data_IF_795116147426
#
_entry.id   IF_795116147426
#
_cell.length_a   1.000
_cell.length_b   1.000
_cell.length_c   1.000
_cell.angle_alpha   90.00
_cell.angle_beta   90.00
_cell.angle_gamma   90.00
#
_symmetry.space_group_name_H-M   'P 1'
#
loop_
_entity.id
_entity.type
_entity.pdbx_description
1 polymer ?
#
# COMPACT_ATOMS: atom_id res chain seq x y z
N UNK A 1 0.24 -2.01 -7.40
CA UNK A 1 -0.14 -3.11 -6.14
C UNK A 1 1.02 -3.69 -5.60
N UNK A 2 1.66 -4.35 -6.32
CA UNK A 2 2.95 -5.58 -5.72
C UNK A 2 4.13 -4.50 -5.62
N UNK A 3 4.41 -3.31 -5.73
CA UNK A 3 5.27 -2.40 -5.10
C UNK A 3 4.80 -2.23 -4.01
N UNK A 4 3.84 -1.90 -3.53
CA UNK A 4 3.38 -1.25 -2.50
C UNK A 4 3.47 -3.01 -1.27
N UNK A 5 3.20 -3.90 -1.67
CA UNK A 5 3.18 -5.37 -0.88
C UNK A 5 5.19 -5.48 -0.68
N UNK A 6 5.72 -5.76 -1.66
CA UNK A 6 7.03 -5.80 -1.25
C UNK A 6 8.06 -5.23 -1.25
N UNK A 7 7.26 -3.15 -0.68
CA UNK A 7 7.69 -2.25 0.18
C UNK A 7 7.67 -2.34 1.28
N UNK A 8 6.74 -2.20 1.99
CA UNK A 8 6.25 -3.36 3.40
C UNK A 8 6.63 -4.28 3.73
N UNK A 9 6.50 -5.38 2.81
CA UNK A 9 7.41 -6.56 3.05
C UNK A 9 9.06 -6.26 3.49
N UNK A 10 9.99 -5.24 3.12
CA UNK A 10 10.72 -4.96 2.87
C UNK A 10 11.18 -3.80 4.38
N UNK A 11 10.16 -3.70 4.70
CA UNK A 11 10.06 -2.21 6.05
C UNK A 11 9.77 -3.14 7.24
N UNK A 12 9.10 -4.29 7.21
CA UNK A 12 8.80 -5.46 8.63
C UNK A 12 10.41 -6.12 9.16
N UNK A 13 11.20 -5.44 10.28
CA UNK A 13 12.37 -5.70 10.59
C UNK A 13 12.09 -6.79 11.26
N UNK A 14 13.24 -7.87 11.45
CA UNK A 14 13.23 -8.54 12.03
C UNK A 14 12.26 -9.85 11.36
N UNK A 15 11.94 -10.02 10.37
CA UNK A 15 11.49 -11.54 9.56
C UNK A 15 12.50 -11.56 8.77
N UNK A 16 12.70 -13.14 8.14
CA UNK A 16 13.07 -12.72 6.29
C UNK A 16 11.71 -12.54 5.16
N UNK A 17 12.31 -12.05 4.30
CA UNK A 17 11.53 -11.32 3.08
C UNK A 17 10.84 -12.55 2.72
N UNK A 18 10.99 -13.72 2.63
CA UNK A 18 10.19 -15.08 2.53
C UNK A 18 8.78 -15.08 2.61
N UNK A 19 9.01 -14.99 4.52
CA UNK A 19 7.90 -14.86 5.78
C UNK A 19 7.13 -13.74 5.84
N UNK A 20 7.89 -12.43 5.43
CA UNK A 20 7.42 -11.18 5.21
C UNK A 20 6.29 -11.29 4.47
N UNK A 21 6.89 -11.47 3.11
CA UNK A 21 5.77 -11.18 1.89
C UNK A 21 4.68 -12.50 2.22
N UNK A 22 4.51 -13.45 2.53
CA UNK A 22 3.63 -14.31 2.63
C UNK A 22 2.53 -13.77 4.13
N UNK A 23 3.33 -12.82 5.12
CA UNK A 23 2.31 -12.14 5.84
C UNK A 23 1.53 -11.27 5.24
N UNK A 24 2.37 -10.30 4.49
CA UNK A 24 1.57 -9.31 3.72
C UNK A 24 0.98 -9.60 2.56
N UNK A 25 0.93 -10.92 2.11
CA UNK A 25 -0.14 -11.68 1.14
C UNK A 25 -1.36 -12.01 1.71
N UNK A 26 -1.51 -12.49 2.82
CA UNK A 26 -2.25 -12.86 4.00
C UNK A 26 -3.20 -11.56 3.99
N UNK A 27 -2.61 -10.65 5.03
CA UNK A 27 -2.77 -9.35 5.63
C UNK A 27 -3.61 -8.96 3.79
N UNK A 28 -2.81 -8.74 2.94
CA UNK A 28 -3.82 -7.87 1.83
C UNK A 28 -5.27 -8.80 1.38
N UNK A 29 -4.83 -10.22 1.42
CA UNK A 29 -6.17 -11.05 1.19
C UNK A 29 -7.19 -10.74 2.11
N UNK A 30 -7.05 -10.54 3.60
CA UNK A 30 -7.86 -10.23 4.36
C UNK A 30 -8.41 -8.60 4.07
N UNK A 31 -7.81 -7.49 3.16
CA UNK A 31 -8.16 -6.43 3.17
C UNK A 31 -7.33 -5.88 4.58
N UNK A 32 -6.52 -6.28 4.89
CA UNK A 32 -5.73 -5.97 6.37
C UNK A 32 -4.10 -5.29 5.90
N UNK A 33 -3.57 -4.46 6.56
CA UNK A 33 -2.72 -4.31 6.62
C UNK A 33 -2.36 -2.99 5.87
N UNK A 34 -0.98 -2.33 5.91
CA UNK A 34 -0.18 -1.08 5.55
C UNK A 34 -0.24 -0.80 4.00
N UNK A 35 -0.52 -1.94 3.23
CA UNK A 35 -0.48 -1.96 1.82
C UNK A 35 -1.96 -1.17 1.55
N UNK A 36 -2.89 -1.87 1.94
CA UNK A 36 -4.43 -1.60 2.05
C UNK A 36 -4.63 -0.19 2.76
N UNK A 37 -3.94 -0.22 3.71
CA UNK A 37 -4.27 1.28 4.08
C UNK A 37 -3.92 2.66 3.31
N UNK A 38 -2.51 2.39 2.89
CA UNK A 38 -1.86 3.51 1.87
C UNK A 38 -2.73 3.63 0.67
N UNK A 39 -3.21 2.12 0.04
CA UNK A 39 -3.98 2.54 -1.07
C UNK A 39 -5.18 3.16 -0.80
N UNK A 40 -6.03 3.38 0.22
CA UNK A 40 -7.58 3.98 0.28
C UNK A 40 -6.66 5.22 1.24
N UNK A 41 -5.75 5.68 1.70
CA UNK A 41 -5.47 7.34 1.62
C UNK A 41 -5.21 7.64 0.31
N UNK A 42 -4.24 7.32 -0.75
CA UNK A 42 -4.01 7.34 -1.83
C UNK A 42 -4.94 7.91 -2.76
N UNK A 43 -6.05 7.07 -2.47
CA UNK A 43 -7.45 7.06 -3.31
C UNK A 43 -8.19 8.41 -2.50
N UNK A 44 -8.29 8.48 -1.27
CA UNK A 44 -8.77 9.85 -0.56
C UNK A 44 -8.31 11.11 -1.15
N UNK A 45 -7.25 10.82 -1.01
CA UNK A 45 -6.16 11.94 -1.08
C UNK A 45 -6.12 12.19 -2.71
N UNK A 46 -6.69 11.70 -3.77
CA UNK A 46 -6.51 11.90 -4.72
C UNK A 46 -8.04 12.26 -5.26
N UNK A 47 -9.21 11.78 -4.56
CA UNK A 47 -10.50 12.31 -4.83
C UNK A 47 -10.51 14.26 -4.17
N UNK A 48 -9.59 14.39 -2.83
CA UNK A 48 -9.23 15.55 -2.21
C UNK A 48 -8.92 16.85 -3.54
N UNK A 49 -7.52 16.54 -4.06
CA UNK A 49 -6.82 16.65 -4.92
C UNK A 49 -7.65 17.01 -6.62
N UNK A 50 -8.65 16.21 -6.39
CA UNK A 50 -9.49 16.54 -7.61
C UNK A 50 -9.77 17.70 -7.84
N UNK A 51 -9.56 18.84 -7.68
CA UNK A 51 -10.04 20.23 -7.67
C UNK A 51 -8.54 20.75 -8.69
N UNK A 52 -7.23 20.17 -8.05
CA UNK A 52 -6.20 20.78 -8.81
C UNK A 52 -5.79 19.53 -9.86
N UNK A 53 -6.34 18.73 -10.19
CA UNK A 53 -6.48 18.12 -11.41
C UNK A 53 -6.64 18.95 -13.02
N UNK A 54 -6.82 19.63 -13.07
CA UNK A 54 -7.06 20.77 -14.21
C UNK A 54 -5.19 21.75 -14.21
N UNK A 55 -4.37 21.53 -13.29
CA UNK A 55 -3.19 22.50 -13.12
C UNK A 55 -2.24 21.28 -13.95
N UNK A 56 -2.75 20.49 -14.45
CA UNK A 56 -1.77 19.08 -14.81
C UNK A 56 -1.76 19.51 -16.51
N UNK A 57 -2.14 20.17 -17.44
CA UNK A 57 -1.88 20.40 -18.53
C UNK A 57 -0.49 21.31 -18.96
#
# INVERSE_FOLDING_TARGET
>A
ALRWITQFAKERKGVAMKRALAMELMDAYNNQGNAIRKRDDTHKMAQANKAFAHYAW
#
